data_IF_200482652547
#
_entry.id   IF_200482652547
#
_cell.length_a   1.000
_cell.length_b   1.000
_cell.length_c   1.000
_cell.angle_alpha   90.00
_cell.angle_beta   90.00
_cell.angle_gamma   90.00
#
_symmetry.space_group_name_H-M   'P 1'
#
loop_
_entity.id
_entity.type
_entity.pdbx_description
1 polymer ?
#
# COMPACT_ATOMS: atom_id res chain seq x y z
N UNK A 1 -14.42 13.19 25.75
CA UNK A 1 -15.12 13.20 24.47
C UNK A 1 -15.76 11.85 24.45
N UNK A 2 -17.33 12.27 24.12
CA UNK A 2 -17.63 10.80 23.26
C UNK A 2 -17.07 9.67 22.62
N UNK A 3 -16.84 8.59 22.55
CA UNK A 3 -16.59 7.71 21.47
C UNK A 3 -17.85 8.21 20.43
N UNK A 4 -17.00 8.42 19.19
CA UNK A 4 -17.49 8.65 17.97
C UNK A 4 -17.55 7.53 16.64
N UNK A 5 -16.65 6.18 17.23
CA UNK A 5 -15.84 5.75 16.38
C UNK A 5 -15.93 4.24 16.79
N UNK A 6 -16.50 3.23 16.25
CA UNK A 6 -16.38 1.63 16.68
C UNK A 6 -15.39 1.05 16.31
N UNK A 7 -13.92 0.89 16.76
CA UNK A 7 -12.66 0.43 16.06
C UNK A 7 -12.94 -0.81 16.48
N UNK A 8 -14.01 -1.77 17.27
CA UNK A 8 -13.75 -2.96 17.05
C UNK A 8 -14.58 -3.57 16.12
N UNK A 9 -15.61 -3.04 15.68
CA UNK A 9 -16.26 -2.97 14.20
C UNK A 9 -15.47 -2.94 13.35
N UNK A 10 -14.64 -1.83 13.02
CA UNK A 10 -13.73 -1.65 12.22
C UNK A 10 -12.65 -2.64 11.90
N UNK A 11 -12.46 -3.10 12.82
CA UNK A 11 -11.16 -4.28 13.02
C UNK A 11 -11.64 -5.51 12.20
N UNK A 12 -12.84 -5.85 12.71
CA UNK A 12 -13.70 -7.08 12.67
C UNK A 12 -13.87 -6.63 10.98
N UNK A 13 -14.20 -6.09 10.78
CA UNK A 13 -14.66 -5.70 9.51
C UNK A 13 -13.46 -6.06 8.28
N UNK A 14 -12.52 -5.00 8.85
CA UNK A 14 -11.50 -4.98 7.75
C UNK A 14 -10.86 -6.46 7.54
N UNK A 15 -10.56 -7.30 8.73
CA UNK A 15 -9.80 -8.90 8.63
C UNK A 15 -10.76 -9.80 7.62
N UNK A 16 -12.23 -9.75 8.13
CA UNK A 16 -13.33 -10.32 7.39
C UNK A 16 -13.29 -10.36 6.21
N UNK A 17 -13.54 -9.01 6.00
CA UNK A 17 -13.28 -8.67 4.17
C UNK A 17 -11.93 -8.78 3.83
N UNK A 18 -10.93 -8.88 3.83
CA UNK A 18 -9.55 -9.21 3.71
C UNK A 18 -9.47 -10.96 3.89
N UNK A 19 -10.24 -11.53 4.20
CA UNK A 19 -9.87 -13.27 4.55
C UNK A 19 -10.96 -13.59 3.26
N UNK A 20 -12.03 -12.93 3.10
CA UNK A 20 -13.40 -13.17 2.47
C UNK A 20 -12.73 -13.07 1.00
N UNK A 21 -11.70 -12.02 0.57
CA UNK A 21 -11.25 -11.90 -0.54
C UNK A 21 -10.07 -12.84 -0.57
N UNK A 22 -9.64 -12.77 0.33
CA UNK A 22 -8.23 -14.01 -0.12
C UNK A 22 -8.82 -15.33 -0.36
N UNK A 23 -10.05 -15.61 -0.04
CA UNK A 23 -10.87 -17.20 0.05
C UNK A 23 -11.12 -16.84 -1.76
N UNK A 24 -12.14 -15.76 -2.08
CA UNK A 24 -12.17 -16.29 -3.41
C UNK A 24 -10.73 -15.93 -4.16
N UNK A 25 -9.89 -15.60 -4.66
CA UNK A 25 -8.38 -15.55 -4.63
C UNK A 25 -7.95 -16.87 -5.50
N UNK A 26 -7.57 -17.57 -6.31
CA UNK A 26 -6.85 -18.65 -6.00
C UNK A 26 -5.02 -18.74 -5.97
N UNK A 27 -4.97 -17.82 -6.51
CA UNK A 27 -3.02 -17.58 -6.19
C UNK A 27 -3.47 -17.04 -4.95
N UNK A 28 -2.87 -15.41 -4.75
CA UNK A 28 -1.99 -14.88 -3.68
C UNK A 28 -2.99 -13.63 -3.46
N UNK A 29 -3.82 -12.80 -2.57
CA UNK A 29 -4.46 -11.99 -2.94
C UNK A 29 -3.22 -10.25 -1.93
N UNK A 30 -2.75 -9.99 -3.05
CA UNK A 30 -1.81 -8.51 -2.69
C UNK A 30 -3.46 -7.46 -2.47
N UNK A 31 -2.58 -7.05 -0.88
CA UNK A 31 -3.41 -5.93 0.00
C UNK A 31 -2.32 -4.87 -0.12
N UNK A 32 -2.54 -3.75 -1.16
CA UNK A 32 -1.89 -2.47 -0.82
C UNK A 32 -2.07 -1.56 0.21
N UNK A 33 -1.63 -1.33 0.97
CA UNK A 33 -1.56 -0.45 2.57
C UNK A 33 -1.81 0.84 1.73
N UNK A 34 -2.84 1.94 1.57
CA UNK A 34 -3.08 3.06 1.75
C UNK A 34 -2.29 3.66 2.90
N UNK A 35 -1.49 4.76 2.81
CA UNK A 35 -0.66 5.77 3.66
C UNK A 35 0.34 4.64 5.06
N UNK A 36 0.59 4.55 6.44
CA UNK A 36 1.57 4.23 6.85
C UNK A 36 0.60 2.58 7.34
N UNK A 37 1.88 1.87 7.37
CA UNK A 37 1.28 0.74 8.00
C UNK A 37 1.04 0.72 9.78
N UNK A 38 2.25 1.02 10.58
CA UNK A 38 1.80 1.13 11.91
C UNK A 38 1.80 2.55 12.75
N UNK A 39 1.35 3.52 12.13
CA UNK A 39 1.11 4.78 12.76
C UNK A 39 -0.08 5.27 11.92
N UNK A 40 -1.57 5.57 12.65
CA UNK A 40 -2.52 5.96 12.52
C UNK A 40 -3.05 7.15 13.28
N UNK A 41 -2.31 8.20 13.80
CA UNK A 41 -2.29 9.18 14.32
C UNK A 41 -3.56 10.12 14.05
N UNK A 42 -3.58 10.20 12.52
CA UNK A 42 -4.19 11.36 12.20
C UNK A 42 -5.83 10.63 12.47
N UNK A 43 -6.26 9.35 12.44
CA UNK A 43 -7.37 8.91 12.66
C UNK A 43 -7.65 9.07 13.80
N UNK A 44 -6.67 8.98 14.83
CA UNK A 44 -7.35 9.23 16.38
C UNK A 44 -7.68 10.84 17.10
N UNK A 45 -7.22 11.75 15.88
CA UNK A 45 -7.38 13.03 15.83
C UNK A 45 -9.08 13.75 15.78
N UNK A 46 -9.75 12.89 14.89
CA UNK A 46 -10.68 13.08 14.22
C UNK A 46 -12.07 11.86 14.61
N UNK A 47 -11.32 10.95 14.79
CA UNK A 47 -12.28 9.66 15.04
C UNK A 47 -12.16 9.55 16.28
N UNK A 48 -13.16 9.80 17.32
CA UNK A 48 -12.82 9.12 19.19
C UNK A 48 -13.40 8.29 19.34
N UNK A 49 -12.40 7.53 19.86
CA UNK A 49 -12.20 6.19 19.59
C UNK A 49 -11.84 5.26 18.47
N UNK A 50 -11.03 5.87 17.65
CA UNK A 50 -10.11 5.04 16.89
C UNK A 50 -9.13 4.59 17.88
N UNK A 51 -8.63 3.28 17.58
CA UNK A 51 -7.70 2.21 18.06
C UNK A 51 -6.31 2.17 17.22
N UNK A 52 -5.21 3.61 16.87
CA UNK A 52 -4.05 3.62 16.34
C UNK A 52 -3.45 2.38 16.54
N UNK A 53 -3.53 1.61 16.96
CA UNK A 53 -2.91 -0.24 16.74
C UNK A 53 -4.32 -1.65 16.12
N UNK A 54 -5.34 -0.68 15.72
CA UNK A 54 -5.75 -1.14 14.58
C UNK A 54 -4.97 -1.79 13.21
N UNK A 55 -4.33 -1.38 12.55
CA UNK A 55 -4.00 -2.49 11.33
C UNK A 55 -2.36 -2.86 12.22
N UNK A 56 -1.86 -2.63 13.27
CA UNK A 56 -1.34 -3.60 13.94
C UNK A 56 -1.75 -4.93 14.02
N UNK A 57 -2.96 -4.62 15.17
CA UNK A 57 -4.38 -6.01 15.31
C UNK A 57 -4.54 -7.13 13.98
N UNK A 58 -4.91 -6.22 13.07
CA UNK A 58 -4.69 -6.73 12.16
C UNK A 58 -3.79 -7.79 11.49
N UNK A 59 -2.40 -6.62 11.26
CA UNK A 59 -1.54 -7.94 10.88
C UNK A 59 -1.40 -9.11 12.01
N UNK A 60 -1.45 -9.09 12.86
CA UNK A 60 -1.20 -10.08 14.32
C UNK A 60 -2.35 -11.16 13.96
N UNK A 61 -3.33 -10.83 13.64
CA UNK A 61 -4.14 -11.65 13.02
C UNK A 61 -4.22 -12.73 12.21
N UNK A 62 -3.80 -11.93 11.30
CA UNK A 62 -3.59 -12.67 9.77
C UNK A 62 -2.36 -12.99 9.83
N UNK A 63 -1.40 -13.41 10.84
CA UNK A 63 0.05 -13.52 10.31
C UNK A 63 0.48 -14.80 9.75
N UNK A 64 -0.66 -15.79 10.12
CA UNK A 64 -0.11 -17.08 9.58
C UNK A 64 -0.23 -17.26 7.97
N UNK A 65 -1.08 -16.27 7.65
CA UNK A 65 -1.15 -16.29 5.86
C UNK A 65 -0.83 -14.86 5.31
N UNK A 66 0.03 -14.08 6.12
CA UNK A 66 0.48 -12.77 5.85
C UNK A 66 2.29 -12.70 5.68
N UNK A 67 2.48 -12.27 3.99
CA UNK A 67 4.04 -11.82 4.41
C UNK A 67 3.44 -10.10 4.19
N UNK A 68 4.73 -10.17 4.06
CA UNK A 68 4.96 -8.18 4.46
C UNK A 68 6.18 -7.77 3.06
N UNK A 69 5.52 -6.96 2.37
CA UNK A 69 6.43 -6.46 1.27
C UNK A 69 6.74 -4.93 2.12
N UNK A 70 8.28 -4.67 1.43
CA UNK A 70 8.44 -2.95 2.23
C UNK A 70 8.76 -2.63 0.90
N UNK A 71 8.28 -1.61 0.37
CA UNK A 71 8.51 -0.68 -1.03
C UNK A 71 8.91 0.45 -0.69
N UNK A 72 10.64 0.55 -1.46
CA UNK A 72 11.06 2.03 -1.61
C UNK A 72 11.64 2.36 -2.66
N UNK A 73 11.53 3.42 -3.39
CA UNK A 73 12.03 4.08 -4.64
C UNK A 73 13.60 4.21 -4.14
N UNK A 74 14.33 3.55 -5.76
CA UNK A 74 15.74 3.46 -5.67
C UNK A 74 16.14 5.36 -5.03
N UNK A 75 15.39 5.96 -6.51
CA UNK A 75 15.70 7.33 -6.29
C UNK A 75 16.36 8.19 -4.94
N UNK A 76 14.52 7.83 -4.03
CA UNK A 76 15.09 7.99 -2.63
C UNK A 76 15.82 7.93 -1.75
N UNK A 77 16.76 6.26 -2.02
CA UNK A 77 17.48 5.66 -1.10
C UNK A 77 19.13 6.46 -1.71
N UNK A 78 19.02 6.78 -3.03
CA UNK A 78 20.40 7.32 -3.56
C UNK A 78 20.68 8.83 -3.22
N UNK A 79 19.03 9.67 -3.45
CA UNK A 79 19.39 10.76 -2.73
C UNK A 79 19.47 11.38 -1.33
N UNK A 80 18.77 10.15 -0.66
CA UNK A 80 19.12 9.87 0.53
C UNK A 80 18.28 10.82 1.43
N UNK A 81 16.95 10.59 0.37
CA UNK A 81 16.03 11.94 1.23
C UNK A 81 15.53 11.74 2.70
N UNK A 82 15.42 13.13 3.16
CA UNK A 82 14.86 13.30 4.61
C UNK A 82 13.35 12.39 4.05
N UNK A 83 12.81 11.42 5.15
CA UNK A 83 11.57 10.91 4.79
C UNK A 83 10.64 11.34 6.05
N UNK A 84 11.32 12.43 6.94
CA UNK A 84 10.14 12.62 8.42
C UNK A 84 10.62 13.96 8.52
N UNK A 85 9.60 14.58 9.20
CA UNK A 85 9.61 16.25 9.46
C UNK A 85 10.90 16.22 10.28
N UNK A 86 11.36 15.40 11.41
CA UNK A 86 13.04 15.07 11.61
C UNK A 86 13.65 14.98 11.10
N UNK A 87 13.92 15.05 10.10
CA UNK A 87 14.61 15.07 8.44
C UNK A 87 15.60 13.80 8.65
N UNK A 88 15.22 12.29 8.97
CA UNK A 88 15.88 11.17 9.01
C UNK A 88 16.04 10.83 7.55
N UNK A 89 17.07 10.60 7.26
CA UNK A 89 17.82 9.96 5.91
C UNK A 89 16.97 8.39 5.37
N UNK A 90 16.49 8.96 4.30
CA UNK A 90 16.02 7.67 3.81
C UNK A 90 16.38 6.43 4.27
N UNK A 91 17.35 5.72 3.83
CA UNK A 91 18.10 4.55 4.69
C UNK A 91 17.58 4.18 6.00
N UNK A 92 18.53 5.08 7.17
CA UNK A 92 18.24 5.26 8.38
C UNK A 92 16.62 4.80 8.34
N UNK A 93 15.70 5.80 8.47
CA UNK A 93 14.17 5.55 7.88
C UNK A 93 13.46 4.46 8.01
N UNK A 94 14.49 3.48 6.81
CA UNK A 94 13.84 2.12 6.30
C UNK A 94 14.28 1.29 7.29
N UNK A 95 15.32 1.31 7.30
CA UNK A 95 16.23 0.31 8.71
C UNK A 95 15.48 -0.02 10.00
N UNK A 96 14.77 1.51 10.67
CA UNK A 96 14.06 1.88 11.75
C UNK A 96 12.26 1.04 11.16
N UNK A 97 11.94 1.36 10.33
CA UNK A 97 10.28 0.73 9.91
C UNK A 97 10.79 -0.83 9.55
N UNK A 98 11.56 -0.99 9.44
CA UNK A 98 11.71 -2.67 8.78
C UNK A 98 11.38 -3.37 10.06
N UNK A 99 12.78 -2.78 11.22
CA UNK A 99 12.98 -3.40 12.47
C UNK A 99 11.45 -3.92 13.36
N UNK A 100 11.32 -2.18 13.23
CA UNK A 100 9.50 -1.84 14.15
C UNK A 100 8.53 -3.01 13.70
N UNK A 101 8.40 -2.89 11.90
CA UNK A 101 7.77 -3.84 11.75
C UNK A 101 7.73 -5.40 12.52
N UNK A 102 9.16 -6.07 12.10
CA UNK A 102 9.36 -7.38 12.09
C UNK A 102 9.60 -7.77 14.32
N UNK A 103 9.62 -6.49 14.88
CA UNK A 103 9.47 -6.55 16.66
C UNK A 103 8.20 -6.82 16.98
N UNK A 104 7.41 -5.78 16.15
CA UNK A 104 5.79 -5.16 16.13
C UNK A 104 4.99 -6.50 16.10
N UNK A 105 5.16 -7.00 14.75
CA UNK A 105 4.16 -8.04 14.26
C UNK A 105 5.08 -9.60 14.33
N UNK A 106 6.36 -9.79 14.65
CA UNK A 106 6.87 -10.84 14.49
C UNK A 106 6.90 -11.35 13.13
N UNK A 107 6.69 -10.61 12.14
CA UNK A 107 6.87 -10.63 10.80
C UNK A 107 8.43 -10.60 10.09
N UNK A 108 9.08 -10.97 9.59
CA UNK A 108 10.09 -9.95 8.85
C UNK A 108 9.70 -9.53 7.55
N UNK A 109 9.38 -8.25 7.15
CA UNK A 109 9.38 -7.68 5.83
C UNK A 109 10.72 -8.48 5.05
N UNK A 110 9.81 -8.52 3.71
CA UNK A 110 10.98 -8.40 2.52
C UNK A 110 10.99 -7.04 2.34
N UNK A 111 12.41 -6.25 1.43
CA UNK A 111 12.59 -5.38 0.92
C UNK A 111 12.25 -5.46 -0.66
N UNK A 112 11.75 -4.09 -0.92
CA UNK A 112 11.25 -4.02 -2.39
C UNK A 112 11.65 -2.97 -2.92
N UNK A 113 12.91 -2.85 -3.97
CA UNK A 113 13.57 -1.59 -4.46
C UNK A 113 13.28 -1.60 -5.69
N UNK A 114 11.96 -0.63 -5.43
CA UNK A 114 11.17 -0.29 -7.04
C UNK A 114 12.27 0.78 -7.76
N UNK A 115 11.68 1.14 -8.62
CA UNK A 115 11.87 1.99 -10.17
C UNK A 115 13.84 2.29 -10.20
N UNK A 116 14.16 1.27 -9.85
CA UNK A 116 15.88 1.15 -10.32
C UNK A 116 16.11 1.21 -11.89
N UNK A 117 16.97 2.52 -12.07
CA UNK A 117 17.65 2.41 -13.15
C UNK A 117 18.97 2.08 -13.27
N UNK A 118 19.67 0.65 -13.79
CA UNK A 118 20.28 -0.29 -13.67
C UNK A 118 21.40 0.64 -14.02
N UNK A 119 21.57 1.60 -15.56
CA UNK A 119 22.42 2.33 -15.94
C UNK A 119 23.41 3.50 -15.27
N UNK A 120 22.56 4.12 -14.40
CA UNK A 120 22.36 4.70 -13.19
C UNK A 120 23.18 4.70 -11.76
N UNK A 121 22.54 3.58 -11.27
CA UNK A 121 21.95 3.28 -9.85
C UNK A 121 22.67 2.06 -9.59
N UNK A 122 22.85 1.16 -10.06
CA UNK A 122 23.42 -0.01 -10.36
C UNK A 122 24.51 -0.49 -8.63
N UNK A 123 25.48 0.30 -8.82
CA UNK A 123 26.45 0.19 -7.97
C UNK A 123 25.87 0.76 -7.04
N UNK A 124 25.18 1.45 -6.14
CA UNK A 124 24.69 2.24 -5.37
C UNK A 124 23.74 0.99 -4.43
N UNK A 125 22.65 0.89 -5.65
CA UNK A 125 21.66 -0.53 -4.89
C UNK A 125 22.19 -1.36 -4.65
N UNK A 126 23.60 -2.09 -5.43
CA UNK A 126 24.02 -3.43 -5.06
C UNK A 126 24.79 -3.14 -3.31
N UNK A 127 25.10 -2.13 -3.33
CA UNK A 127 25.80 -1.97 -1.57
C UNK A 127 24.71 -1.59 -0.79
N UNK A 128 23.49 -1.33 -1.14
CA UNK A 128 22.49 -1.03 -0.05
C UNK A 128 22.00 -2.76 0.05
N UNK A 129 21.79 -3.24 -0.85
CA UNK A 129 20.80 -5.08 -0.88
C UNK A 129 22.09 -5.44 -0.13
N UNK A 130 23.36 -5.60 -0.36
CA UNK A 130 24.39 -6.71 0.62
C UNK A 130 24.14 -5.79 1.97
N UNK A 131 24.03 -4.58 2.45
CA UNK A 131 24.15 -4.18 3.32
C UNK A 131 22.47 -4.10 4.53
N UNK A 132 21.36 -4.66 3.38
CA UNK A 132 20.57 -5.26 4.14
C UNK A 132 20.65 -7.09 4.25
N UNK A 133 20.93 -7.53 2.99
CA UNK A 133 21.12 -9.20 3.05
C UNK A 133 22.20 -9.91 4.50
N UNK A 134 22.97 -8.69 5.04
CA UNK A 134 23.88 -8.96 5.99
C UNK A 134 22.64 -8.95 7.23
N UNK A 135 21.84 -8.27 7.20
CA UNK A 135 20.97 -7.97 8.48
C UNK A 135 19.65 -8.97 7.85
N UNK A 136 20.10 -9.71 7.45
CA UNK A 136 19.20 -10.87 6.96
C UNK A 136 17.57 -10.40 6.30
N UNK A 137 17.84 -9.22 6.07
CA UNK A 137 16.43 -9.19 4.92
C UNK A 137 16.62 -9.86 3.79
N UNK A 138 16.09 -10.15 3.09
CA UNK A 138 15.64 -10.53 1.27
C UNK A 138 15.06 -9.24 1.16
N UNK A 139 15.77 -8.87 -0.04
CA UNK A 139 15.90 -7.87 -1.40
C UNK A 139 15.46 -8.01 -2.48
N UNK A 140 14.86 -7.30 -2.90
CA UNK A 140 14.21 -7.64 -4.51
C UNK A 140 14.75 -6.53 -5.40
N UNK A 141 14.81 -6.49 -6.19
CA UNK A 141 14.95 -5.49 -7.02
C UNK A 141 13.80 -5.33 -8.21
N UNK A 142 13.29 -4.05 -8.59
CA UNK A 142 12.16 -3.96 -9.41
C UNK A 142 12.72 -2.16 -10.09
N UNK A 143 12.86 -3.03 -11.45
CA UNK A 143 13.29 -2.19 -12.71
C UNK A 143 12.70 -1.00 -12.99
N UNK A 144 13.25 0.24 -13.30
CA UNK A 144 12.50 1.17 -13.99
C UNK A 144 11.56 0.76 -15.50
N UNK A 145 10.11 1.26 -15.20
CA UNK A 145 9.67 0.92 -16.91
C UNK A 145 9.46 1.85 -17.40
N UNK A 146 10.12 2.13 -18.48
CA UNK A 146 10.07 3.35 -19.34
C UNK A 146 8.68 3.25 -19.81
N UNK A 147 7.62 4.23 -20.27
CA UNK A 147 6.15 4.27 -20.37
C UNK A 147 5.41 3.48 -19.29
N UNK A 148 5.22 3.44 -18.35
CA UNK A 148 4.52 2.19 -17.54
C UNK A 148 3.39 3.88 -16.98
N UNK A 149 2.38 3.45 -17.02
CA UNK A 149 1.46 2.49 -17.29
C UNK A 149 1.32 2.63 -18.74
N UNK A 150 1.46 3.08 -19.88
CA UNK A 150 0.56 3.37 -20.89
C UNK A 150 0.83 2.32 -22.15
N UNK A 151 2.29 2.01 -21.81
CA UNK A 151 2.69 0.92 -22.99
C UNK A 151 2.46 -0.57 -22.64
N UNK A 152 1.39 -1.08 -22.75
CA UNK A 152 0.76 -2.37 -22.10
C UNK A 152 1.54 -3.25 -22.67
N UNK A 153 1.77 -3.30 -25.00
CA UNK A 153 2.34 -4.30 -24.89
C UNK A 153 4.02 -4.47 -24.33
N UNK A 154 4.75 -3.46 -24.69
CA UNK A 154 5.98 -3.80 -23.46
C UNK A 154 6.01 -3.94 -22.25
N UNK A 155 4.90 -3.75 -21.23
CA UNK A 155 4.84 -4.07 -20.04
C UNK A 155 4.97 -5.66 -20.04
N UNK A 156 4.13 -6.07 -20.91
CA UNK A 156 3.63 -7.48 -20.66
C UNK A 156 4.49 -8.31 -21.23
N UNK A 157 5.50 -7.89 -21.87
CA UNK A 157 6.62 -8.77 -22.61
C UNK A 157 7.49 -9.53 -22.01
N UNK A 158 8.41 -9.89 -22.42
CA UNK A 158 9.78 -10.66 -21.76
C UNK A 158 10.78 -9.66 -21.51
N UNK A 159 10.82 -8.51 -22.17
CA UNK A 159 11.72 -7.08 -21.45
C UNK A 159 10.90 -6.14 -20.69
N UNK A 160 9.54 -6.05 -20.30
CA UNK A 160 8.81 -5.97 -19.60
C UNK A 160 8.59 -6.51 -18.18
N UNK A 161 8.13 -6.36 -17.63
CA UNK A 161 7.49 -7.15 -16.27
C UNK A 161 8.44 -8.46 -15.44
N UNK A 162 8.27 -9.30 -17.08
CA UNK A 162 8.92 -10.36 -16.67
C UNK A 162 10.71 -10.68 -16.24
N UNK A 163 11.18 -9.30 -16.64
CA UNK A 163 12.70 -9.14 -16.48
C UNK A 163 13.38 -8.85 -14.69
N UNK A 164 11.93 -8.16 -14.22
CA UNK A 164 12.37 -8.27 -12.87
C UNK A 164 12.44 -9.47 -11.98
N UNK A 165 12.39 -9.54 -10.56
CA UNK A 165 12.81 -10.21 -9.64
C UNK A 165 10.84 -10.84 -9.71
N UNK A 166 10.87 -12.03 -9.47
CA UNK A 166 9.28 -12.52 -8.91
C UNK A 166 9.52 -12.95 -7.54
N UNK A 167 9.12 -12.41 -6.44
CA UNK A 167 9.06 -12.09 -5.39
C UNK A 167 8.42 -13.73 -4.87
N UNK A 168 8.96 -14.55 -3.92
CA UNK A 168 8.63 -15.80 -3.87
C UNK A 168 7.68 -15.66 -2.27
N UNK A 169 6.22 -15.17 -2.42
CA UNK A 169 5.58 -14.59 -1.43
C UNK A 169 5.17 -16.30 -1.51
N UNK A 170 5.26 -16.98 0.55
CA UNK A 170 5.01 -17.94 0.68
C UNK A 170 3.74 -18.45 1.06
N UNK A 171 2.82 -17.19 1.79
CA UNK A 171 1.73 -17.03 2.10
C UNK A 171 0.25 -16.88 0.88
N UNK A 172 -0.83 -16.54 1.83
CA UNK A 172 -1.80 -16.60 0.83
C UNK A 172 -1.80 -14.87 0.72
N UNK A 173 -1.95 -14.20 1.39
CA UNK A 173 -1.66 -12.51 1.64
C UNK A 173 -0.20 -12.21 1.28
N UNK A 174 -0.05 -11.31 0.51
CA UNK A 174 0.91 -10.01 0.89
C UNK A 174 0.54 -9.02 0.90
N UNK A 175 0.81 -8.28 2.56
CA UNK A 175 0.92 -7.10 2.52
C UNK A 175 1.98 -6.21 1.95
N UNK A 176 1.44 -5.18 0.94
CA UNK A 176 2.21 -4.01 0.50
C UNK A 176 1.99 -2.88 1.14
N UNK A 177 3.40 -2.31 1.81
CA UNK A 177 3.49 -0.86 2.09
C UNK A 177 4.79 -0.52 1.24
N UNK A 178 4.97 1.00 1.82
CA UNK A 178 6.27 1.85 1.57
C UNK A 178 6.49 2.39 2.26
N UNK A 179 8.06 3.28 2.18
CA UNK A 179 7.81 4.55 3.01
C UNK A 179 8.11 5.58 1.42
N UNK A 180 8.19 6.81 2.01
CA UNK A 180 8.69 7.55 0.95
C UNK A 180 7.18 7.90 -0.26
N UNK A 181 7.24 8.96 -1.06
CA UNK A 181 6.22 8.86 -2.02
C UNK A 181 6.93 8.14 -3.22
N UNK A 182 6.15 8.07 -4.06
CA UNK A 182 6.75 7.86 -5.54
C UNK A 182 7.06 5.74 -4.99
N UNK A 183 7.03 5.03 -3.57
CA UNK A 183 7.14 4.07 -3.78
C UNK A 183 6.91 3.03 -4.58
N UNK A 184 5.74 2.95 -5.52
CA UNK A 184 5.77 2.13 -7.01
C UNK A 184 5.23 0.71 -6.01
N UNK A 185 4.30 0.70 -5.17
CA UNK A 185 3.43 -0.06 -4.62
C UNK A 185 2.38 -0.70 -5.45
N UNK A 186 1.75 0.15 -6.14
CA UNK A 186 0.50 -0.18 -7.28
C UNK A 186 1.14 -1.30 -8.12
N UNK A 187 2.52 -0.78 -9.15
CA UNK A 187 2.62 -1.04 -9.83
C UNK A 187 4.14 -2.39 -9.23
N UNK A 188 3.85 -2.33 -8.23
CA UNK A 188 5.01 -4.01 -7.70
C UNK A 188 3.58 -4.88 -7.99
N UNK A 189 2.19 -4.68 -6.99
CA UNK A 189 1.36 -5.41 -6.96
C UNK A 189 1.40 -6.09 -8.30
N UNK A 190 1.00 -5.29 -9.49
CA UNK A 190 0.31 -5.62 -10.79
C UNK A 190 1.88 -6.78 -11.24
N UNK A 191 2.75 -6.26 -11.36
CA UNK A 191 4.21 -6.97 -11.29
C UNK A 191 4.22 -8.19 -10.71
N UNK A 192 3.63 -8.61 -9.77
CA UNK A 192 3.78 -9.73 -9.08
C UNK A 192 2.35 -10.78 -9.76
N UNK A 193 1.41 -9.89 -9.82
CA UNK A 193 0.28 -10.81 -10.50
C UNK A 193 0.58 -11.35 -11.54
N UNK A 194 1.18 -10.22 -12.77
CA UNK A 194 1.65 -10.66 -13.85
C UNK A 194 2.03 -12.12 -14.13
N UNK A 195 3.27 -12.19 -13.11
CA UNK A 195 4.02 -12.69 -13.19
C UNK A 195 3.80 -14.19 -12.27
N UNK A 196 2.84 -13.98 -11.76
CA UNK A 196 2.22 -15.19 -10.72
C UNK A 196 1.00 -15.71 -11.36
N UNK A 197 0.62 -15.06 -12.58
CA UNK A 197 -0.57 -15.85 -13.96
C UNK A 197 0.56 -16.51 -14.74
N UNK A 198 1.42 -16.13 -14.72
CA UNK A 198 3.30 -16.65 -16.10
C UNK A 198 3.32 -18.17 -15.79
N UNK A 199 3.60 -18.12 -14.34
CA UNK A 199 3.61 -19.78 -13.81
C UNK A 199 2.80 -20.25 -13.10
N UNK A 200 1.22 -19.82 -13.79
CA UNK A 200 -0.55 -20.40 -13.45
C UNK A 200 -0.75 -20.19 -11.74
N UNK A 201 -0.29 -19.11 -11.34
CA UNK A 201 -1.13 -18.88 -10.28
C UNK A 201 -2.23 -17.40 -10.49
N UNK A 202 -3.23 -17.23 -10.22
CA UNK A 202 -4.73 -16.36 -10.42
C UNK A 202 -4.51 -15.94 -9.13
N UNK A 203 -3.46 -14.31 -8.90
CA UNK A 203 -3.25 -13.95 -7.82
C UNK A 203 -4.16 -12.80 -7.98
N UNK A 204 -4.80 -11.84 -6.89
CA UNK A 204 -5.32 -10.44 -7.41
C UNK A 204 -5.23 -9.70 -6.57
N UNK A 205 -5.76 -8.24 -6.53
CA UNK A 205 -5.35 -6.95 -5.73
C UNK A 205 -6.94 -6.77 -4.94
N UNK A 206 -6.32 -5.85 -4.41
CA UNK A 206 -7.45 -5.04 -3.30
C UNK A 206 -6.38 -3.94 -2.22
N UNK A 207 -7.09 -2.58 -2.16
CA UNK A 207 -6.43 -1.59 -1.62
C UNK A 207 -6.93 -1.60 0.01
N UNK A 208 -6.25 -1.08 0.50
CA UNK A 208 -6.83 -1.46 2.07
C UNK A 208 -5.96 0.54 2.69
N UNK A 209 -7.20 0.53 2.71
CA UNK A 209 -7.25 2.69 3.57
C UNK A 209 -7.85 2.76 4.65
N UNK A 210 -8.16 3.70 5.46
CA UNK A 210 -8.70 4.51 6.55
C UNK A 210 -8.97 5.41 6.02
N UNK A 211 -8.43 6.96 5.33
CA UNK A 211 -8.71 7.46 4.83
C UNK A 211 -7.81 7.46 3.07
N UNK A 212 -8.67 8.30 2.43
CA UNK A 212 -9.30 9.14 2.59
C UNK A 212 -10.75 8.17 2.92
N UNK A 213 -11.89 8.83 3.34
CA UNK A 213 -13.27 8.02 3.62
C UNK A 213 -14.08 7.84 1.96
N UNK A 214 -14.03 6.55 1.66
CA UNK A 214 -14.52 6.55 0.38
C UNK A 214 -16.05 6.24 0.63
N UNK A 215 -16.94 7.03 -0.26
CA UNK A 215 -18.00 7.40 -0.31
C UNK A 215 -18.72 8.98 0.39
N UNK A 216 -17.55 9.84 0.45
CA UNK A 216 -17.97 10.66 1.03
C UNK A 216 -16.62 11.91 0.07
N UNK A 217 -17.33 12.83 -0.67
CA UNK A 217 -17.13 13.13 -1.52
C UNK A 217 -15.83 14.17 -0.82
N UNK A 218 -14.76 14.88 -1.97
CA UNK A 218 -13.22 15.09 -1.86
C UNK A 218 -13.33 16.32 -1.01
N UNK A 219 -14.38 17.23 -1.20
CA UNK A 219 -14.57 18.11 -0.76
C UNK A 219 -15.35 17.99 1.14
N UNK A 220 -15.73 17.09 1.15
CA UNK A 220 -16.39 16.58 2.59
C UNK A 220 -14.74 16.80 3.93
N UNK A 221 -15.54 17.59 4.63
CA UNK A 221 -14.39 18.45 5.77
C UNK A 221 -13.11 17.43 6.34
N UNK A 222 -13.70 15.74 6.69
CA UNK A 222 -13.12 14.88 6.82
C UNK A 222 -12.01 14.32 5.60
N UNK A 223 -12.13 14.28 4.82
CA UNK A 223 -11.37 14.02 3.58
C UNK A 223 -10.54 15.33 3.29
N UNK A 224 -11.13 16.56 3.04
CA UNK A 224 -10.28 17.62 3.46
C UNK A 224 -9.19 17.55 4.43
N UNK A 225 -9.44 17.74 5.67
CA UNK A 225 -8.56 17.28 7.14
C UNK A 225 -7.11 16.83 6.88
N UNK A 226 -8.28 15.25 6.07
CA UNK A 226 -6.81 14.27 5.73
C UNK A 226 -5.84 14.76 4.47
N UNK A 227 -6.17 15.19 3.28
CA UNK A 227 -5.24 16.14 2.22
C UNK A 227 -4.70 17.18 2.92
N UNK A 228 -4.62 17.65 3.75
CA UNK A 228 -3.98 18.79 4.64
C UNK A 228 -2.78 18.53 5.29
N UNK A 229 -3.53 17.45 5.75
CA UNK A 229 -2.34 16.39 7.01
C UNK A 229 -1.58 15.57 6.27
N UNK A 230 -1.65 15.06 4.65
CA UNK A 230 -1.17 14.21 4.21
C UNK A 230 0.42 15.35 3.51
N UNK A 231 -0.66 16.03 2.70
CA UNK A 231 0.29 17.33 1.81
C UNK A 231 1.42 17.90 3.28
N UNK A 232 1.38 18.17 4.47
CA UNK A 232 2.26 18.94 5.06
C UNK A 232 3.09 17.25 5.61
N UNK A 233 3.14 16.32 5.45
CA UNK A 233 4.03 14.64 5.73
C UNK A 233 4.68 14.42 4.81
N UNK A 234 4.25 15.02 3.65
CA UNK A 234 4.61 14.29 2.14
C UNK A 234 5.54 15.27 1.83
N UNK A 235 6.63 14.91 1.13
CA UNK A 235 7.47 15.85 0.26
C UNK A 235 7.87 16.08 -1.10
N UNK A 236 6.78 14.84 -1.76
CA UNK A 236 6.86 15.10 -3.38
C UNK A 236 5.33 14.69 -3.62
N UNK A 237 5.31 14.85 -4.83
CA UNK A 237 3.65 14.95 -6.07
C UNK A 237 3.57 13.47 -6.93
N UNK A 238 4.89 12.75 -6.42
CA UNK A 238 4.53 11.29 -7.66
C UNK A 238 4.16 10.20 -7.41
N UNK A 239 2.86 10.29 -6.50
CA UNK A 239 2.57 8.86 -6.35
C UNK A 239 1.18 8.56 -7.43
N UNK A 240 1.32 7.63 -8.21
CA UNK A 240 0.55 7.28 -8.99
C UNK A 240 -0.36 5.87 -8.25
N UNK A 241 -1.80 6.96 -7.76
CA UNK A 241 -2.21 6.10 -6.45
C UNK A 241 -2.78 6.67 -5.49
N UNK A 242 -2.91 7.79 -5.66
CA UNK A 242 -3.13 8.49 -4.73
C UNK A 242 -5.10 8.37 -4.12
N UNK A 243 -4.79 8.55 -2.90
CA UNK A 243 -5.64 8.22 -1.73
C UNK A 243 -6.50 8.85 -2.07
N UNK A 244 -7.14 9.72 -2.97
CA UNK A 244 -8.48 10.04 -3.23
C UNK A 244 -9.31 9.57 -4.56
N UNK A 245 -10.59 9.92 -4.54
CA UNK A 245 -11.80 9.05 -5.50
C UNK A 245 -10.99 9.37 -7.12
N UNK A 246 -10.39 10.49 -7.62
CA UNK A 246 -9.56 9.85 -8.63
C UNK A 246 -8.67 9.23 -8.77
N UNK A 247 -7.85 9.30 -7.78
CA UNK A 247 -6.24 8.56 -7.57
C UNK A 247 -6.78 6.85 -7.62
N UNK A 248 -8.16 6.46 -6.71
CA UNK A 248 -8.72 5.62 -6.89
C UNK A 248 -9.23 4.77 -8.31
N UNK A 249 -9.69 5.59 -8.73
CA UNK A 249 -10.05 5.92 -10.04
C UNK A 249 -9.22 5.13 -11.41
N UNK A 250 -8.15 6.25 -11.12
CA UNK A 250 -6.78 6.24 -12.01
C UNK A 250 -6.11 4.37 -11.78
N UNK A 251 -5.94 3.93 -10.20
CA UNK A 251 -5.61 2.94 -10.36
C UNK A 251 -6.33 1.84 -10.49
N UNK A 252 -7.57 2.00 -10.43
CA UNK A 252 -8.42 0.98 -11.27
C UNK A 252 -7.95 0.66 -12.22
N UNK A 253 -8.20 1.73 -13.24
CA UNK A 253 -8.47 2.25 -14.49
C UNK A 253 -7.01 1.53 -15.41
N UNK A 254 -5.61 1.63 -14.87
CA UNK A 254 -3.85 0.92 -14.93
C UNK A 254 -4.18 -0.83 -14.71
N UNK A 255 -5.06 -1.33 -13.65
CA UNK A 255 -5.40 -2.56 -13.28
C UNK A 255 -6.55 -2.91 -14.18
N UNK A 256 -7.38 -2.46 -14.54
CA UNK A 256 -8.05 -3.48 -15.89
C UNK A 256 -7.44 -2.79 -17.02
N UNK A 257 -6.59 -2.16 -17.20
CA UNK A 257 -5.66 -1.86 -18.73
C UNK A 257 -4.51 -2.71 -18.92
N UNK A 258 -3.82 -3.00 -17.70
CA UNK A 258 -2.57 -3.90 -17.87
C UNK A 258 -3.42 -5.07 -17.21
N UNK A 259 -4.35 -5.94 -16.58
CA UNK A 259 -4.41 -6.94 -16.10
C UNK A 259 -5.60 -7.57 -16.26
N UNK A 260 -6.85 -7.37 -17.32
CA UNK A 260 -7.74 -7.50 -17.60
C UNK A 260 -7.71 -8.69 -18.41
N UNK A 261 -6.75 -8.42 -19.62
CA UNK A 261 -6.16 -9.51 -20.67
C UNK A 261 -5.96 -10.78 -20.27
N UNK A 262 -5.10 -10.77 -18.79
CA UNK A 262 -4.15 -11.53 -18.52
C UNK A 262 -4.80 -12.40 -17.47
N UNK A 263 -5.14 -12.02 -16.79
CA UNK A 263 -6.31 -12.71 -15.57
C UNK A 263 -7.38 -13.79 -15.86
N UNK A 264 -7.49 -14.75 -15.52
CA UNK A 264 -8.40 -15.90 -16.10
C UNK A 264 -10.25 -15.08 -15.66
N UNK A 265 -11.06 -15.33 -16.29
CA UNK A 265 -12.38 -14.97 -15.95
C UNK A 265 -12.72 -15.39 -14.60
N UNK A 266 -12.64 -16.05 -13.99
CA UNK A 266 -13.14 -15.75 -12.41
C UNK A 266 -12.29 -15.85 -11.54
N UNK A 267 -10.86 -14.62 -11.46
CA UNK A 267 -10.47 -14.01 -11.05
C UNK A 267 -10.73 -12.50 -10.53
N UNK A 268 -10.68 -12.23 -8.87
CA UNK A 268 -11.50 -11.26 -8.76
C UNK A 268 -11.26 -10.01 -9.18
N UNK A 269 -10.80 -9.60 -10.07
CA UNK A 269 -10.03 -8.36 -10.70
C UNK A 269 -11.22 -8.29 -11.82
N UNK A 270 -11.81 -9.51 -12.45
CA UNK A 270 -13.00 -9.58 -13.38
C UNK A 270 -13.73 -9.00 -13.04
N UNK A 271 -14.25 -9.27 -11.50
CA UNK A 271 -15.85 -8.99 -11.11
C UNK A 271 -15.72 -7.50 -9.89
N UNK A 272 -14.79 -6.80 -10.74
CA UNK A 272 -14.21 -5.49 -10.25
C UNK A 272 -15.27 -4.38 -11.44
N UNK A 273 -16.28 -3.85 -11.04
CA UNK A 273 -17.39 -3.25 -12.23
C UNK A 273 -16.86 -1.12 -11.83
N UNK A 274 -16.18 -1.23 -10.98
CA UNK A 274 -15.45 0.23 -10.51
C UNK A 274 -14.84 0.37 -9.37
N UNK A 275 -14.16 1.55 -9.29
CA UNK A 275 -13.01 1.81 -8.20
C UNK A 275 -13.39 0.95 -6.65
N UNK A 276 -14.60 1.30 -6.11
CA UNK A 276 -14.92 0.66 -4.79
C UNK A 276 -15.19 -0.36 -4.77
N UNK A 277 -14.87 -1.59 -5.85
CA UNK A 277 -15.32 -2.79 -5.47
C UNK A 277 -13.27 -3.50 -4.64
N UNK A 278 -12.77 -3.05 -5.29
CA UNK A 278 -11.21 -3.30 -4.83
C UNK A 278 -10.93 -2.49 -3.75
N UNK A 279 -11.60 -1.97 -3.04
CA UNK A 279 -11.26 -0.47 -2.05
C UNK A 279 -11.90 -1.42 -0.58
N UNK A 280 -10.99 -1.69 0.42
CA UNK A 280 -11.43 -2.12 1.76
C UNK A 280 -11.26 -0.53 2.57
N UNK A 281 -12.36 0.12 2.82
CA UNK A 281 -12.66 1.95 3.75
C UNK A 281 -14.13 1.69 4.29
N UNK A 282 -13.82 0.72 5.44
CA UNK A 282 -15.25 0.31 6.20
C UNK A 282 -15.40 1.60 7.36
N UNK A 283 -14.56 2.58 7.02
CA UNK A 283 -14.31 3.46 8.05
C UNK A 283 -16.00 4.58 7.94
N UNK A 284 -16.69 4.87 7.09
CA UNK A 284 -18.13 5.43 7.27
C UNK A 284 -18.96 4.85 8.08
N UNK A 285 -18.66 3.11 7.69
CA UNK A 285 -19.82 2.32 8.98
C UNK A 285 -19.76 2.08 10.26
N UNK A 286 -18.26 2.72 10.23
CA UNK A 286 -17.86 2.66 11.68
C UNK A 286 -18.14 3.94 12.60
N UNK A 287 -18.45 5.32 12.21
CA UNK A 287 -18.49 6.43 12.49
C UNK A 287 -20.00 6.38 13.08
N UNK A 288 -20.19 6.53 14.36
CA UNK A 288 -21.08 6.62 15.59
C UNK A 288 -21.91 7.95 15.48
N UNK A 289 -21.05 8.89 15.03
CA UNK A 289 -21.42 10.19 15.30
C UNK A 289 -20.53 11.04 14.55
N UNK A 290 -21.29 11.30 13.52
CA UNK A 290 -21.05 11.89 11.98
C UNK A 290 -21.14 13.25 12.24
N UNK A 291 -21.36 14.03 12.78
CA UNK A 291 -21.61 15.65 13.19
C UNK A 291 -20.44 15.77 13.96
N UNK A 292 -20.17 15.00 15.11
CA UNK A 292 -19.17 15.33 15.78
C UNK A 292 -17.49 14.95 15.18
N UNK A 293 -17.81 13.88 14.24
CA UNK A 293 -16.64 13.81 13.42
C UNK A 293 -16.18 14.93 12.55
N UNK A 294 -17.14 15.44 11.90
CA UNK A 294 -16.96 16.70 11.07
C UNK A 294 -16.62 17.96 11.32
N UNK A 295 -17.63 18.14 12.95
CA UNK A 295 -16.81 19.33 13.54
C UNK A 295 -15.13 19.47 13.79
N UNK A 296 -14.74 18.39 14.41
CA UNK A 296 -13.26 18.11 14.77
C UNK A 296 -12.84 17.86 13.26
N UNK A 297 -12.80 17.21 12.11
CA UNK A 297 -12.34 17.78 11.32
C UNK A 297 -11.99 19.10 10.40
N UNK A 298 -13.45 20.02 10.83
CA UNK A 298 -13.21 20.98 10.80
C UNK A 298 -12.36 22.38 11.47
N UNK A 299 -11.96 21.75 12.49
CA UNK A 299 -10.66 22.14 13.59
C UNK A 299 -9.41 21.83 13.36
N UNK A 300 -9.72 20.75 12.71
CA UNK A 300 -8.18 20.44 12.26
C UNK A 300 -7.45 20.90 10.84
N UNK A 301 -8.92 21.18 9.87
CA UNK A 301 -8.44 22.48 9.43
C UNK A 301 -8.10 24.23 9.21
N UNK A 302 -8.54 23.89 10.26
CA UNK A 302 -7.86 25.36 11.24
C UNK A 302 -7.11 25.75 11.52
N UNK A 303 -6.06 24.38 12.31
CA UNK A 303 -4.79 24.11 13.04
C UNK A 303 -3.93 24.14 11.71
#
# INVERSE_FOLDING_TARGET
>A
MENCFDSKKYLDVVIQTIKDKAEKTKGKLYVEISWKLLEDDFAQRILPGYDTDNKKKMIIELKRELDILMCVNASAIIENLPMTKKAIPCVQHLEHTLKRIETVTGIKPHLVITNINPEEMYDIIYNIEISFQKKWYKVWELYMKKWFPYNKSFLLSENGFWNDDHIPIMKKIALITGIGNGNWKLSTCIWQIYQDHEIGLESSYVMFQTFPIYGLPPEHPINQAWAKRRDCETLSLDDFGETTEEGAQQSFNIIKDLLWDVVEDDNLIKHYEKASDMIICPTLECIENLEEVEKLAKKELEE
#
